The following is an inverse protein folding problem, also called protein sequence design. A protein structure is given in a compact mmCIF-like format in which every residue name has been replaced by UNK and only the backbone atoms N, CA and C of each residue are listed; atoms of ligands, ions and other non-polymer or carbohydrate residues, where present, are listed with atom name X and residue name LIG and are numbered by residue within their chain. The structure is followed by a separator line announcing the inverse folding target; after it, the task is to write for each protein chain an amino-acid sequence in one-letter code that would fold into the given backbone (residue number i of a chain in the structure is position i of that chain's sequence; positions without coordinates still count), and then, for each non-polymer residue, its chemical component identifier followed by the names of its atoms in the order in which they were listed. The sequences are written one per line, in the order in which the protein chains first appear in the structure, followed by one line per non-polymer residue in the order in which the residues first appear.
data_IF_462289547472
#
_entry.id   IF_462289547472
#
_cell.length_a   1.000
_cell.length_b   1.000
_cell.length_c   1.000
_cell.angle_alpha   90.00
_cell.angle_beta   90.00
_cell.angle_gamma   90.00
#
_symmetry.space_group_name_H-M   'P 1'
#
loop_
_entity.id
_entity.type
_entity.pdbx_description
1 polymer ?
2 non-polymer ?
3 non-polymer ?
4 water ?
#
# COMPACT_ATOMS: atom_id res chain seq x y z
N UNK A 1 -7.39 24.00 21.60
CA UNK A 1 -6.72 23.54 22.84
C UNK A 1 -5.20 23.51 22.67
N UNK A 2 -4.73 22.68 21.73
CA UNK A 2 -3.29 22.36 21.55
C UNK A 2 -2.65 22.92 20.28
N UNK A 3 -3.44 23.60 19.47
CA UNK A 3 -2.92 24.29 18.29
C UNK A 3 -1.76 25.24 18.60
N UNK A 4 -0.74 25.21 17.74
CA UNK A 4 0.47 26.05 17.89
C UNK A 4 1.38 25.61 19.02
N UNK A 5 1.04 24.55 19.76
CA UNK A 5 1.93 24.02 20.81
C UNK A 5 2.47 22.64 20.49
N UNK A 6 3.58 22.33 21.11
CA UNK A 6 4.16 21.00 21.12
C UNK A 6 3.17 20.07 21.78
N UNK A 7 3.04 18.84 21.29
CA UNK A 7 2.16 17.82 21.90
C UNK A 7 3.07 16.66 22.34
N UNK A 8 2.86 16.17 23.55
CA UNK A 8 3.56 15.01 24.08
C UNK A 8 2.65 13.86 23.92
N UNK A 9 3.05 12.84 23.20
CA UNK A 9 2.18 11.69 23.06
C UNK A 9 3.08 10.46 22.98
N UNK A 10 2.48 9.32 22.74
CA UNK A 10 3.23 8.07 22.55
C UNK A 10 3.48 7.79 21.07
N UNK A 11 4.67 7.29 20.74
CA UNK A 11 4.91 6.77 19.42
C UNK A 11 5.66 5.44 19.53
N UNK A 12 5.61 4.63 18.49
CA UNK A 12 6.47 3.46 18.31
C UNK A 12 7.69 3.88 17.53
N UNK A 13 8.83 3.82 18.20
CA UNK A 13 10.08 4.27 17.66
C UNK A 13 10.94 3.08 17.33
N UNK A 14 11.54 3.08 16.16
CA UNK A 14 12.54 2.06 15.82
C UNK A 14 13.89 2.66 15.98
N UNK A 15 14.61 2.26 17.02
CA UNK A 15 15.91 2.88 17.29
C UNK A 15 17.03 2.34 16.38
N UNK A 16 17.02 1.04 16.11
CA UNK A 16 18.07 0.35 15.32
C UNK A 16 17.39 -0.71 14.51
N UNK A 17 18.03 -1.11 13.43
CA UNK A 17 17.48 -2.20 12.62
C UNK A 17 17.41 -3.52 13.46
N UNK A 18 16.51 -4.42 13.08
CA UNK A 18 16.35 -5.77 13.67
C UNK A 18 15.95 -5.91 15.16
N UNK A 19 15.51 -4.80 15.76
CA UNK A 19 15.03 -4.78 17.14
C UNK A 19 13.52 -4.53 17.14
N UNK A 20 12.81 -4.92 18.22
CA UNK A 20 11.40 -4.52 18.34
C UNK A 20 11.18 -3.03 18.37
N UNK A 21 9.96 -2.60 18.04
CA UNK A 21 9.52 -1.22 18.25
C UNK A 21 9.39 -0.90 19.76
N UNK A 22 9.91 0.24 20.22
CA UNK A 22 9.72 0.71 21.61
C UNK A 22 8.64 1.79 21.61
N UNK A 23 7.67 1.62 22.45
CA UNK A 23 6.66 2.64 22.69
C UNK A 23 7.35 3.71 23.54
N UNK A 24 7.38 4.96 23.08
CA UNK A 24 8.12 6.00 23.72
C UNK A 24 7.23 7.21 23.84
N UNK A 25 7.53 8.07 24.80
CA UNK A 25 6.91 9.36 24.88
C UNK A 25 7.68 10.26 23.93
N UNK A 26 6.97 10.92 23.00
CA UNK A 26 7.63 11.77 22.05
C UNK A 26 6.93 13.11 22.06
N UNK A 27 7.67 14.11 21.61
CA UNK A 27 7.22 15.49 21.36
C UNK A 27 7.02 15.69 19.87
N UNK A 28 5.86 16.23 19.56
CA UNK A 28 5.44 16.44 18.16
C UNK A 28 5.26 17.92 18.01
N UNK A 29 6.21 18.52 17.31
CA UNK A 29 6.18 19.99 17.12
C UNK A 29 4.91 20.45 16.35
N UNK A 30 4.49 21.72 16.55
CA UNK A 30 3.37 22.23 15.77
C UNK A 30 3.71 22.34 14.23
N UNK A 31 2.72 22.18 13.37
CA UNK A 31 2.96 22.30 11.95
C UNK A 31 3.42 23.73 11.48
N UNK A 32 4.50 23.78 10.73
CA UNK A 32 4.94 25.03 10.06
C UNK A 32 4.14 25.21 8.77
N UNK A 33 4.56 26.10 7.90
CA UNK A 33 3.72 26.43 6.73
C UNK A 33 3.49 25.20 5.83
N UNK A 34 2.26 25.09 5.30
CA UNK A 34 1.81 23.94 4.46
C UNK A 34 2.02 22.56 5.11
N UNK A 35 1.87 22.48 6.42
CA UNK A 35 1.97 21.22 7.12
C UNK A 35 0.67 21.05 7.89
N UNK A 36 0.32 19.81 8.19
CA UNK A 36 -0.91 19.48 8.84
C UNK A 36 -0.54 18.54 10.01
N UNK A 37 -1.07 18.77 11.18
CA UNK A 37 -0.88 17.79 12.27
C UNK A 37 -2.13 16.93 12.39
N UNK A 38 -2.00 15.63 12.49
CA UNK A 38 -3.14 14.73 12.48
C UNK A 38 -3.15 13.84 13.71
N UNK A 39 -4.33 13.62 14.29
CA UNK A 39 -4.54 12.64 15.35
C UNK A 39 -4.88 11.34 14.68
N UNK A 40 -4.06 10.32 14.89
CA UNK A 40 -4.26 9.02 14.25
C UNK A 40 -5.40 8.26 14.90
N UNK A 41 -6.28 7.70 14.07
CA UNK A 41 -7.39 6.85 14.53
C UNK A 41 -7.12 5.37 14.32
N UNK A 42 -6.48 5.01 13.22
CA UNK A 42 -6.14 3.64 12.94
C UNK A 42 -5.08 3.59 11.91
N UNK A 43 -4.23 2.59 12.04
CA UNK A 43 -3.06 2.40 11.12
C UNK A 43 -2.87 0.89 10.86
N UNK A 44 -2.50 0.58 9.63
CA UNK A 44 -2.33 -0.80 9.15
C UNK A 44 -0.86 -1.09 9.34
N UNK A 45 -0.60 -2.36 9.56
CA UNK A 45 0.73 -2.89 9.51
C UNK A 45 0.91 -3.54 8.11
N UNK A 46 1.89 -3.04 7.38
CA UNK A 46 2.20 -3.43 6.01
C UNK A 46 3.61 -4.09 6.02
N UNK A 47 3.86 -4.93 5.03
CA UNK A 47 5.19 -5.48 4.73
C UNK A 47 6.27 -4.43 4.69
N UNK A 48 6.01 -3.34 3.98
CA UNK A 48 7.01 -2.27 3.89
C UNK A 48 7.56 -1.76 5.20
N UNK A 49 6.72 -1.79 6.25
CA UNK A 49 7.16 -1.40 7.60
C UNK A 49 8.13 -2.43 8.21
N UNK A 50 7.86 -3.70 7.97
CA UNK A 50 8.79 -4.76 8.29
C UNK A 50 10.12 -4.69 7.56
N UNK A 51 10.10 -4.22 6.32
CA UNK A 51 11.36 -4.08 5.57
C UNK A 51 12.20 -3.00 6.18
N UNK A 52 11.59 -2.03 6.83
CA UNK A 52 12.35 -1.01 7.51
C UNK A 52 13.04 -1.71 8.67
N UNK A 53 12.27 -2.51 9.40
CA UNK A 53 12.86 -3.23 10.57
C UNK A 53 14.04 -4.10 10.14
N UNK A 54 13.89 -4.81 9.03
CA UNK A 54 14.91 -5.72 8.64
C UNK A 54 16.13 -5.05 7.98
N UNK A 55 16.07 -3.74 7.70
CA UNK A 55 17.14 -3.02 7.00
C UNK A 55 17.15 -3.16 5.47
N UNK A 56 16.24 -3.94 4.92
CA UNK A 56 15.93 -4.06 3.46
C UNK A 56 15.53 -2.70 2.79
N UNK A 57 14.61 -1.96 3.42
CA UNK A 57 14.17 -0.68 2.91
C UNK A 57 14.99 0.27 3.71
N UNK A 58 16.02 0.82 3.06
CA UNK A 58 16.98 1.70 3.77
C UNK A 58 16.37 3.10 3.99
N UNK A 59 16.34 3.54 5.24
CA UNK A 59 15.78 4.84 5.60
C UNK A 59 16.54 5.27 6.88
N UNK A 60 16.80 6.57 7.08
CA UNK A 60 17.58 6.93 8.30
C UNK A 60 16.87 6.54 9.64
N UNK A 61 17.67 6.06 10.62
CA UNK A 61 17.19 5.70 11.95
C UNK A 61 17.81 6.66 12.94
N UNK A 62 17.17 6.90 14.09
CA UNK A 62 15.88 6.30 14.52
C UNK A 62 14.65 6.87 13.75
N UNK A 63 13.54 6.12 13.67
CA UNK A 63 12.45 6.52 12.82
C UNK A 63 11.15 6.09 13.44
N UNK A 64 10.13 6.91 13.20
CA UNK A 64 8.71 6.48 13.40
C UNK A 64 8.17 6.00 12.04
N UNK A 65 7.89 4.72 11.94
CA UNK A 65 7.46 4.13 10.70
C UNK A 65 5.94 4.20 10.56
N UNK A 66 5.38 3.39 9.69
CA UNK A 66 3.95 3.43 9.44
C UNK A 66 3.67 4.42 8.30
N UNK A 67 2.86 3.97 7.37
CA UNK A 67 2.42 4.81 6.25
C UNK A 67 0.97 4.63 5.79
N UNK A 68 0.25 3.68 6.38
CA UNK A 68 -1.13 3.26 5.96
C UNK A 68 -2.05 3.62 7.13
N UNK A 69 -2.72 4.75 7.08
CA UNK A 69 -3.50 5.21 8.21
C UNK A 69 -4.68 6.06 7.88
N UNK A 70 -5.50 6.31 8.90
CA UNK A 70 -6.42 7.37 8.80
C UNK A 70 -6.51 8.11 10.09
N UNK A 71 -6.95 9.35 10.02
CA UNK A 71 -7.09 10.11 11.23
C UNK A 71 -7.88 11.37 11.04
N UNK A 72 -7.70 12.25 12.00
CA UNK A 72 -8.50 13.46 12.14
C UNK A 72 -7.53 14.63 12.25
N UNK A 73 -7.75 15.67 11.47
CA UNK A 73 -6.89 16.84 11.52
C UNK A 73 -7.04 17.59 12.85
N UNK A 74 -5.90 17.81 13.53
CA UNK A 74 -5.84 18.46 14.81
C UNK A 74 -5.56 19.92 14.54
N UNK A 75 -4.62 20.29 13.68
CA UNK A 75 -4.41 21.70 13.36
C UNK A 75 -3.65 21.86 12.04
N UNK A 76 -3.70 23.06 11.44
CA UNK A 76 -3.11 23.25 10.12
C UNK A 76 -2.11 24.37 10.25
N UNK A 77 -0.97 24.29 9.60
CA UNK A 77 0.00 25.43 9.58
C UNK A 77 -0.45 26.51 8.60
N UNK A 78 0.35 27.58 8.50
CA UNK A 78 0.07 28.72 7.62
C UNK A 78 -0.13 28.29 6.16
N UNK A 79 -1.18 28.77 5.51
CA UNK A 79 -1.38 28.59 4.08
C UNK A 79 -1.86 27.23 3.59
N UNK A 80 -2.40 26.44 4.50
CA UNK A 80 -3.10 25.20 4.17
C UNK A 80 -4.52 25.54 3.83
N UNK A 81 -4.97 25.03 2.69
CA UNK A 81 -6.30 25.31 2.20
C UNK A 81 -7.14 24.08 1.98
N UNK A 82 -6.53 22.97 1.58
CA UNK A 82 -7.27 21.75 1.20
C UNK A 82 -7.98 21.04 2.40
N UNK A 83 -7.56 21.32 3.64
CA UNK A 83 -8.15 20.66 4.84
C UNK A 83 -8.32 21.65 6.00
N UNK A 84 -9.17 21.27 6.94
CA UNK A 84 -9.51 22.10 8.15
C UNK A 84 -9.50 21.22 9.38
N UNK A 85 -9.24 21.83 10.55
CA UNK A 85 -9.35 21.03 11.77
C UNK A 85 -10.67 20.31 11.83
N UNK A 86 -10.66 19.09 12.37
CA UNK A 86 -11.80 18.16 12.37
C UNK A 86 -12.05 17.32 11.13
N UNK A 87 -11.40 17.60 9.99
CA UNK A 87 -11.61 16.84 8.76
C UNK A 87 -10.96 15.47 8.90
N UNK A 88 -11.62 14.45 8.35
CA UNK A 88 -11.07 13.09 8.29
C UNK A 88 -10.08 13.00 7.15
N UNK A 89 -8.94 12.35 7.36
CA UNK A 89 -7.90 12.35 6.37
C UNK A 89 -7.18 11.02 6.28
N UNK A 90 -6.53 10.84 5.15
CA UNK A 90 -5.67 9.73 4.89
C UNK A 90 -4.34 10.28 4.44
N UNK A 91 -3.29 9.98 5.18
CA UNK A 91 -1.97 10.39 4.71
C UNK A 91 -1.46 9.55 3.51
N UNK A 92 -0.69 10.16 2.65
CA UNK A 92 -0.39 9.58 1.38
C UNK A 92 1.09 9.35 1.35
N UNK A 93 1.54 8.11 1.24
CA UNK A 93 3.02 7.93 1.13
C UNK A 93 3.57 8.35 -0.24
N UNK A 94 2.69 8.51 -1.21
CA UNK A 94 3.00 9.08 -2.52
C UNK A 94 2.29 10.39 -2.55
N UNK A 95 3.04 11.49 -2.54
CA UNK A 95 2.44 12.79 -2.58
C UNK A 95 1.89 13.11 -3.95
N UNK A 96 1.17 14.19 -4.01
CA UNK A 96 0.66 14.70 -5.27
C UNK A 96 0.84 16.21 -5.14
N UNK A 97 1.98 16.69 -5.56
CA UNK A 97 2.31 18.15 -5.44
C UNK A 97 1.55 19.01 -6.44
N UNK A 98 1.18 18.41 -7.57
CA UNK A 98 0.38 19.06 -8.58
C UNK A 98 1.21 19.84 -9.60
N UNK A 99 2.52 19.99 -9.35
CA UNK A 99 3.38 20.96 -10.07
C UNK A 99 4.41 20.33 -10.98
N UNK A 100 4.94 19.16 -10.59
CA UNK A 100 6.09 18.57 -11.25
C UNK A 100 5.64 17.90 -12.55
N UNK A 101 6.62 17.42 -13.35
CA UNK A 101 6.28 16.87 -14.65
C UNK A 101 5.57 15.54 -14.52
N UNK A 102 5.75 14.82 -13.39
CA UNK A 102 4.93 13.63 -13.17
C UNK A 102 3.49 13.96 -12.85
N UNK A 103 3.23 14.88 -11.95
CA UNK A 103 1.87 15.23 -11.56
C UNK A 103 1.13 15.85 -12.75
N UNK A 104 1.85 16.57 -13.62
CA UNK A 104 1.22 17.10 -14.85
C UNK A 104 0.90 16.04 -15.88
N UNK A 105 1.61 14.93 -15.86
CA UNK A 105 1.40 13.86 -16.84
C UNK A 105 0.13 13.06 -16.59
N UNK A 106 -0.66 12.79 -17.63
CA UNK A 106 -1.91 12.03 -17.48
C UNK A 106 -1.81 10.62 -16.90
N UNK A 107 -0.68 9.99 -17.11
CA UNK A 107 -0.37 8.63 -16.68
C UNK A 107 0.48 8.47 -15.41
N UNK A 108 1.30 9.45 -15.08
CA UNK A 108 2.26 9.26 -13.99
C UNK A 108 1.62 9.48 -12.65
N UNK A 109 2.17 8.87 -11.59
CA UNK A 109 1.72 9.18 -10.28
C UNK A 109 2.84 9.22 -9.25
N UNK A 110 4.04 8.82 -9.62
CA UNK A 110 5.17 8.80 -8.71
C UNK A 110 5.83 10.21 -8.64
N UNK A 111 5.16 11.08 -7.87
CA UNK A 111 5.46 12.50 -7.72
C UNK A 111 6.90 12.68 -7.39
N UNK A 112 7.58 13.62 -8.01
CA UNK A 112 9.00 13.86 -7.73
C UNK A 112 9.33 14.37 -6.31
N UNK A 113 8.36 14.82 -5.51
CA UNK A 113 8.62 15.14 -4.10
C UNK A 113 8.51 13.92 -3.14
N UNK A 114 8.41 12.70 -3.65
CA UNK A 114 8.31 11.49 -2.79
C UNK A 114 9.55 11.39 -1.98
N UNK A 115 9.50 10.70 -0.86
CA UNK A 115 10.73 10.42 -0.07
C UNK A 115 11.16 8.95 -0.18
N UNK A 116 10.72 8.27 -1.23
CA UNK A 116 10.96 6.89 -1.39
C UNK A 116 12.28 6.67 -2.14
N UNK A 117 12.52 7.42 -3.23
CA UNK A 117 13.75 7.24 -4.03
C UNK A 117 15.09 7.42 -3.29
N UNK A 118 15.34 8.62 -2.75
CA UNK A 118 16.56 8.91 -1.94
C UNK A 118 16.09 9.37 -0.52
N UNK A 119 15.89 8.41 0.41
CA UNK A 119 15.12 8.84 1.62
C UNK A 119 15.93 9.73 2.55
N UNK A 120 15.39 10.87 2.97
CA UNK A 120 16.02 11.76 3.90
C UNK A 120 15.44 11.67 5.36
N UNK A 121 14.26 11.01 5.51
CA UNK A 121 13.58 10.92 6.79
C UNK A 121 13.17 12.25 7.34
N UNK A 122 12.83 13.19 6.47
CA UNK A 122 12.48 14.52 6.95
C UNK A 122 11.13 14.94 6.42
N UNK A 123 10.61 16.06 6.90
CA UNK A 123 9.58 16.80 6.14
C UNK A 123 10.17 17.43 4.85
N UNK A 124 9.30 17.96 3.99
CA UNK A 124 9.71 18.61 2.71
C UNK A 124 10.70 19.76 2.91
N UNK A 125 10.55 20.52 4.00
CA UNK A 125 11.53 21.60 4.33
C UNK A 125 12.88 21.09 4.87
N UNK A 126 13.04 19.78 5.10
CA UNK A 126 14.35 19.19 5.48
C UNK A 126 14.61 19.01 6.96
N UNK A 127 13.62 19.26 7.81
CA UNK A 127 13.77 19.00 9.26
C UNK A 127 12.75 17.94 9.76
N UNK A 128 12.86 17.58 11.04
CA UNK A 128 11.91 16.68 11.68
C UNK A 128 11.00 17.48 12.65
N UNK A 129 9.82 16.95 12.94
CA UNK A 129 8.88 17.48 13.92
C UNK A 129 8.80 16.55 15.13
N UNK A 130 9.62 15.50 15.18
CA UNK A 130 9.59 14.56 16.31
C UNK A 130 10.88 14.64 17.16
N UNK A 131 10.70 14.66 18.45
CA UNK A 131 11.79 14.40 19.40
C UNK A 131 11.41 13.45 20.49
N UNK A 132 12.40 12.70 20.93
CA UNK A 132 12.25 11.79 22.02
C UNK A 132 13.42 12.10 22.97
N UNK A 133 13.12 12.77 24.08
CA UNK A 133 14.14 13.07 25.12
C UNK A 133 15.21 13.97 24.52
N UNK A 134 14.75 15.05 23.90
CA UNK A 134 15.64 15.98 23.15
C UNK A 134 16.28 15.50 21.84
N UNK A 135 16.23 14.20 21.51
CA UNK A 135 16.89 13.63 20.34
C UNK A 135 15.91 13.65 19.13
N UNK A 136 16.33 14.23 17.98
CA UNK A 136 15.44 14.21 16.77
C UNK A 136 15.14 12.78 16.27
N UNK A 137 13.93 12.53 15.76
CA UNK A 137 13.54 11.22 15.25
C UNK A 137 13.11 11.48 13.80
N UNK A 138 13.58 10.68 12.88
CA UNK A 138 13.16 10.77 11.49
C UNK A 138 11.66 10.41 11.24
N UNK A 139 11.14 11.02 10.16
CA UNK A 139 9.92 10.61 9.59
C UNK A 139 10.14 9.44 8.63
N UNK A 140 9.06 8.80 8.22
CA UNK A 140 9.13 7.69 7.25
C UNK A 140 8.16 8.04 6.11
N UNK A 141 8.69 8.14 4.89
CA UNK A 141 7.90 8.41 3.66
C UNK A 141 7.01 9.66 3.80
N UNK A 142 7.47 10.66 4.55
CA UNK A 142 6.64 11.84 4.92
C UNK A 142 5.28 11.56 5.55
N UNK A 143 5.06 10.36 6.10
CA UNK A 143 3.83 10.01 6.80
C UNK A 143 4.09 9.78 8.33
N UNK A 144 4.83 8.74 8.71
CA UNK A 144 5.03 8.36 10.12
C UNK A 144 3.71 8.22 10.88
N UNK A 145 3.05 7.13 10.68
CA UNK A 145 1.73 6.94 11.29
C UNK A 145 1.75 6.06 12.58
N UNK A 146 2.92 5.61 13.03
CA UNK A 146 3.03 4.87 14.28
C UNK A 146 3.19 5.80 15.49
N UNK A 147 2.31 6.78 15.60
CA UNK A 147 2.36 7.82 16.59
C UNK A 147 0.95 8.21 16.82
N UNK A 148 0.59 8.54 18.04
CA UNK A 148 -0.77 9.07 18.27
C UNK A 148 -1.12 10.37 17.42
N UNK A 149 -0.11 11.20 17.25
CA UNK A 149 -0.13 12.35 16.42
C UNK A 149 1.03 12.41 15.45
N UNK A 150 0.84 12.91 14.24
CA UNK A 150 1.92 13.05 13.27
C UNK A 150 1.74 14.36 12.51
N UNK A 151 2.80 14.81 11.87
CA UNK A 151 2.80 16.01 11.03
C UNK A 151 3.13 15.57 9.66
N UNK A 152 2.37 16.04 8.68
CA UNK A 152 2.62 15.64 7.30
C UNK A 152 2.47 16.88 6.44
N UNK A 153 3.16 16.89 5.31
CA UNK A 153 3.01 17.97 4.36
C UNK A 153 1.64 17.90 3.73
N UNK A 154 1.05 19.06 3.47
CA UNK A 154 -0.23 19.14 2.77
C UNK A 154 -0.34 18.36 1.43
N UNK A 155 0.70 18.36 0.66
CA UNK A 155 0.77 17.52 -0.55
C UNK A 155 0.65 16.01 -0.28
N UNK A 156 0.88 15.57 0.99
CA UNK A 156 0.75 14.22 1.38
C UNK A 156 -0.47 13.87 2.15
N UNK A 157 -1.53 14.66 2.11
CA UNK A 157 -2.71 14.30 2.85
C UNK A 157 -3.94 14.49 1.99
N UNK A 158 -4.91 13.58 2.09
CA UNK A 158 -6.17 13.67 1.30
C UNK A 158 -7.35 13.75 2.25
N UNK A 159 -8.24 14.71 2.00
CA UNK A 159 -9.51 14.82 2.73
C UNK A 159 -10.52 13.81 2.23
N UNK A 160 -11.18 13.11 3.16
CA UNK A 160 -12.14 12.08 2.86
C UNK A 160 -13.49 12.42 3.46
N UNK A 161 -14.51 11.69 3.02
CA UNK A 161 -15.91 11.93 3.41
C UNK A 161 -16.02 12.01 4.94
N UNK A 162 -16.73 13.03 5.46
CA UNK A 162 -16.91 13.19 6.93
C UNK A 162 -17.52 12.01 7.67
N UNK A 163 -18.36 11.24 6.99
CA UNK A 163 -19.02 10.09 7.59
C UNK A 163 -18.22 8.76 7.49
N UNK A 164 -16.97 8.79 6.97
CA UNK A 164 -16.16 7.56 6.86
C UNK A 164 -15.85 6.88 8.21
N UNK A 165 -15.87 5.49 8.28
CA UNK A 165 -15.32 4.68 9.39
C UNK A 165 -13.83 4.37 9.21
N UNK A 166 -13.04 5.00 10.08
CA UNK A 166 -11.62 5.11 9.91
C UNK A 166 -10.90 3.77 10.11
N UNK A 167 -11.44 2.92 10.97
CA UNK A 167 -10.88 1.57 11.20
C UNK A 167 -10.83 0.64 9.95
N UNK A 168 -11.68 0.93 8.97
CA UNK A 168 -11.69 0.21 7.68
C UNK A 168 -10.90 0.90 6.58
N UNK A 169 -11.11 2.20 6.46
CA UNK A 169 -10.67 2.90 5.26
C UNK A 169 -9.18 3.25 5.30
N UNK A 170 -8.54 3.07 6.45
CA UNK A 170 -7.08 3.19 6.47
C UNK A 170 -6.36 2.34 5.39
N UNK A 171 -6.89 1.16 5.09
CA UNK A 171 -6.44 0.28 3.93
C UNK A 171 -6.36 0.93 2.56
N UNK A 172 -7.16 1.97 2.36
CA UNK A 172 -7.09 2.81 1.15
C UNK A 172 -5.75 3.58 1.05
N UNK A 173 -5.03 3.68 2.17
CA UNK A 173 -3.78 4.33 2.21
C UNK A 173 -2.66 3.49 1.66
N UNK A 174 -2.85 2.16 1.50
CA UNK A 174 -1.76 1.40 0.84
C UNK A 174 -2.23 0.16 0.14
N UNK A 175 -2.58 -0.86 0.90
CA UNK A 175 -2.74 -2.24 0.41
C UNK A 175 -3.88 -2.44 -0.54
N UNK A 176 -5.03 -1.87 -0.16
CA UNK A 176 -6.20 -1.99 -1.00
C UNK A 176 -6.07 -1.22 -2.30
N UNK A 177 -5.63 0.02 -2.24
CA UNK A 177 -5.47 0.82 -3.44
C UNK A 177 -4.45 0.30 -4.37
N UNK A 178 -3.37 -0.24 -3.81
CA UNK A 178 -2.26 -0.82 -4.62
C UNK A 178 -2.78 -1.97 -5.43
N UNK A 179 -3.60 -2.83 -4.85
CA UNK A 179 -4.07 -4.01 -5.54
C UNK A 179 -5.19 -3.67 -6.49
N UNK A 180 -6.13 -2.91 -5.98
CA UNK A 180 -7.27 -2.53 -6.75
C UNK A 180 -6.93 -1.65 -7.96
N UNK A 181 -6.06 -0.66 -7.76
CA UNK A 181 -5.56 0.13 -8.86
C UNK A 181 -4.72 -0.62 -9.91
N UNK A 182 -3.94 -1.55 -9.47
CA UNK A 182 -3.20 -2.40 -10.40
C UNK A 182 -4.10 -3.01 -11.45
N UNK A 183 -5.31 -3.42 -11.06
CA UNK A 183 -6.33 -4.01 -11.99
C UNK A 183 -7.11 -2.94 -12.76
N UNK A 184 -7.58 -1.92 -12.04
CA UNK A 184 -8.51 -0.90 -12.57
C UNK A 184 -7.82 0.25 -13.31
N UNK A 185 -6.60 0.58 -12.92
CA UNK A 185 -5.85 1.72 -13.51
C UNK A 185 -4.55 1.40 -14.28
N UNK A 186 -3.77 0.45 -13.79
CA UNK A 186 -2.52 0.09 -14.40
C UNK A 186 -2.80 -0.94 -15.52
N UNK A 187 -3.41 -2.10 -15.23
CA UNK A 187 -3.74 -3.07 -16.27
C UNK A 187 -4.85 -2.63 -17.17
N UNK A 188 -5.80 -1.90 -16.62
CA UNK A 188 -7.04 -1.59 -17.30
C UNK A 188 -7.78 -2.88 -17.69
N UNK A 189 -8.01 -3.76 -16.72
CA UNK A 189 -8.71 -4.98 -16.94
C UNK A 189 -10.02 -4.66 -17.69
N UNK A 190 -10.30 -5.38 -18.75
CA UNK A 190 -11.56 -5.17 -19.55
C UNK A 190 -12.64 -6.22 -19.17
N UNK A 191 -13.90 -5.88 -19.45
CA UNK A 191 -15.06 -6.83 -19.30
C UNK A 191 -14.87 -8.07 -20.12
N UNK A 192 -15.16 -9.23 -19.51
CA UNK A 192 -15.06 -10.51 -20.16
C UNK A 192 -13.68 -11.13 -20.09
N UNK A 193 -12.67 -10.42 -19.56
CA UNK A 193 -11.30 -10.93 -19.69
C UNK A 193 -11.02 -12.02 -18.65
N UNK A 194 -9.92 -12.72 -18.85
CA UNK A 194 -9.38 -13.74 -17.94
C UNK A 194 -8.13 -13.11 -17.25
N UNK A 195 -8.07 -13.20 -15.92
CA UNK A 195 -7.02 -12.67 -15.08
C UNK A 195 -6.47 -13.72 -14.22
N UNK A 196 -5.16 -13.67 -13.94
CA UNK A 196 -4.54 -14.55 -12.97
C UNK A 196 -3.81 -13.72 -11.96
N UNK A 197 -3.92 -14.07 -10.68
CA UNK A 197 -3.40 -13.31 -9.63
C UNK A 197 -2.53 -14.26 -8.86
N UNK A 198 -1.23 -13.97 -8.84
CA UNK A 198 -0.27 -14.75 -8.11
C UNK A 198 -0.07 -14.15 -6.73
N UNK A 199 -0.60 -14.81 -5.69
CA UNK A 199 -0.43 -14.37 -4.32
C UNK A 199 -1.75 -13.89 -3.81
N UNK A 200 -2.26 -14.53 -2.75
CA UNK A 200 -3.58 -14.22 -2.25
C UNK A 200 -3.50 -13.74 -0.78
N UNK A 201 -2.52 -12.93 -0.46
CA UNK A 201 -2.54 -12.05 0.70
C UNK A 201 -3.41 -10.85 0.43
N UNK A 202 -3.31 -9.85 1.28
CA UNK A 202 -4.17 -8.66 1.24
C UNK A 202 -4.16 -7.92 -0.09
N UNK A 203 -2.99 -7.70 -0.65
CA UNK A 203 -2.92 -6.99 -1.88
C UNK A 203 -3.49 -7.91 -3.02
N UNK A 204 -3.18 -9.20 -3.07
CA UNK A 204 -3.78 -10.08 -4.11
C UNK A 204 -5.31 -10.13 -4.04
N UNK A 205 -5.84 -10.19 -2.82
CA UNK A 205 -7.31 -10.04 -2.67
C UNK A 205 -7.85 -8.75 -3.24
N UNK A 206 -7.08 -7.66 -3.05
CA UNK A 206 -7.47 -6.36 -3.59
C UNK A 206 -7.40 -6.33 -5.10
N UNK A 207 -6.40 -7.00 -5.66
CA UNK A 207 -6.35 -7.12 -7.12
C UNK A 207 -7.59 -7.85 -7.63
N UNK A 208 -7.96 -8.95 -6.96
CA UNK A 208 -9.14 -9.74 -7.31
C UNK A 208 -10.39 -8.92 -7.28
N UNK A 209 -10.54 -8.14 -6.24
CA UNK A 209 -11.68 -7.22 -6.20
C UNK A 209 -11.68 -6.20 -7.35
N UNK A 210 -10.51 -5.64 -7.68
CA UNK A 210 -10.38 -4.79 -8.88
C UNK A 210 -10.77 -5.44 -10.20
N UNK A 211 -10.31 -6.66 -10.39
CA UNK A 211 -10.66 -7.50 -11.56
C UNK A 211 -12.16 -7.74 -11.61
N UNK A 212 -12.74 -8.05 -10.45
CA UNK A 212 -14.19 -8.19 -10.37
C UNK A 212 -14.93 -6.88 -10.62
N UNK A 213 -14.48 -5.77 -10.05
CA UNK A 213 -15.17 -4.48 -10.35
C UNK A 213 -15.13 -4.16 -11.85
N UNK A 214 -13.99 -4.45 -12.50
CA UNK A 214 -13.84 -4.26 -13.95
C UNK A 214 -14.54 -5.24 -14.84
N UNK A 215 -15.22 -6.23 -14.26
CA UNK A 215 -15.99 -7.20 -15.01
C UNK A 215 -15.21 -8.38 -15.60
N UNK A 216 -14.07 -8.79 -15.02
CA UNK A 216 -13.39 -9.99 -15.52
C UNK A 216 -14.35 -11.17 -15.50
N UNK A 217 -14.25 -12.09 -16.47
CA UNK A 217 -15.09 -13.33 -16.49
C UNK A 217 -14.55 -14.45 -15.64
N UNK A 218 -13.24 -14.55 -15.63
CA UNK A 218 -12.56 -15.59 -14.93
C UNK A 218 -11.38 -14.91 -14.24
N UNK A 219 -11.16 -15.28 -13.00
CA UNK A 219 -10.10 -14.76 -12.17
C UNK A 219 -9.51 -15.97 -11.45
N UNK A 220 -8.32 -16.30 -11.81
CA UNK A 220 -7.66 -17.45 -11.30
C UNK A 220 -6.69 -17.01 -10.22
N UNK A 221 -6.91 -17.46 -8.99
CA UNK A 221 -6.03 -17.20 -7.88
C UNK A 221 -5.00 -18.27 -7.85
N UNK A 222 -3.74 -17.91 -7.70
CA UNK A 222 -2.67 -18.86 -7.56
C UNK A 222 -1.93 -18.63 -6.26
N UNK A 223 -1.74 -19.67 -5.46
CA UNK A 223 -1.03 -19.57 -4.20
C UNK A 223 -0.65 -20.96 -3.75
N UNK A 224 0.52 -21.08 -3.16
CA UNK A 224 0.98 -22.36 -2.53
C UNK A 224 0.32 -22.67 -1.20
N UNK A 225 -0.48 -21.77 -0.62
CA UNK A 225 -1.20 -22.03 0.62
C UNK A 225 -2.71 -22.10 0.40
N UNK A 226 -3.23 -23.33 0.46
CA UNK A 226 -4.65 -23.67 0.20
C UNK A 226 -5.62 -22.99 1.13
N UNK A 227 -5.20 -22.64 2.32
CA UNK A 227 -6.01 -21.82 3.25
C UNK A 227 -6.39 -20.42 2.78
N UNK A 228 -5.64 -19.88 1.83
CA UNK A 228 -5.95 -18.60 1.25
C UNK A 228 -7.11 -18.66 0.27
N UNK A 229 -7.41 -19.85 -0.26
CA UNK A 229 -8.41 -19.96 -1.35
C UNK A 229 -9.80 -19.58 -0.96
N UNK A 230 -10.19 -19.96 0.25
CA UNK A 230 -11.55 -19.67 0.67
C UNK A 230 -11.85 -18.16 0.57
N UNK A 231 -11.04 -17.32 1.15
CA UNK A 231 -11.27 -15.84 0.99
C UNK A 231 -11.12 -15.28 -0.44
N UNK A 232 -10.20 -15.84 -1.21
CA UNK A 232 -10.02 -15.45 -2.59
C UNK A 232 -11.29 -15.65 -3.35
N UNK A 233 -11.93 -16.79 -3.12
CA UNK A 233 -13.23 -17.05 -3.79
C UNK A 233 -14.35 -16.15 -3.27
N UNK A 234 -14.37 -15.94 -1.98
CA UNK A 234 -15.37 -15.00 -1.44
C UNK A 234 -15.31 -13.56 -2.08
N UNK A 235 -14.10 -13.06 -2.37
CA UNK A 235 -14.02 -11.73 -2.99
C UNK A 235 -14.11 -11.69 -4.53
N UNK A 236 -14.15 -12.87 -5.17
CA UNK A 236 -14.29 -12.96 -6.60
C UNK A 236 -13.45 -13.96 -7.34
N UNK A 237 -12.48 -14.66 -6.77
CA UNK A 237 -11.76 -15.66 -7.60
C UNK A 237 -12.75 -16.77 -8.08
N UNK A 238 -12.78 -17.06 -9.38
CA UNK A 238 -13.64 -18.10 -9.95
C UNK A 238 -12.99 -19.50 -9.84
N UNK A 239 -11.69 -19.55 -9.67
CA UNK A 239 -10.90 -20.75 -9.58
C UNK A 239 -9.66 -20.39 -8.76
N UNK A 240 -9.12 -21.38 -8.05
CA UNK A 240 -7.86 -21.34 -7.37
C UNK A 240 -6.98 -22.55 -7.68
N UNK A 241 -5.68 -22.30 -7.87
CA UNK A 241 -4.66 -23.26 -8.31
C UNK A 241 -3.54 -23.21 -7.35
N UNK A 242 -3.08 -24.38 -6.95
CA UNK A 242 -1.92 -24.53 -6.08
C UNK A 242 -0.84 -25.19 -6.88
N UNK A 243 0.25 -24.47 -7.22
CA UNK A 243 1.33 -25.02 -8.02
C UNK A 243 2.04 -26.30 -7.50
N UNK A 244 2.00 -26.55 -6.19
CA UNK A 244 2.52 -27.80 -5.59
C UNK A 244 1.71 -29.08 -5.95
N UNK A 245 0.45 -28.91 -6.33
CA UNK A 245 -0.42 -29.99 -6.87
C UNK A 245 -0.03 -30.53 -8.25
N UNK A 246 0.85 -29.82 -8.99
CA UNK A 246 1.13 -30.15 -10.39
C UNK A 246 2.48 -30.72 -10.60
N UNK A 247 2.63 -31.54 -11.65
CA UNK A 247 3.92 -32.03 -12.11
C UNK A 247 4.56 -31.14 -13.13
N UNK A 248 3.80 -30.25 -13.74
CA UNK A 248 4.33 -29.39 -14.75
C UNK A 248 4.41 -27.97 -14.21
N UNK A 249 5.12 -27.07 -14.92
CA UNK A 249 5.23 -25.68 -14.44
C UNK A 249 3.94 -24.95 -14.51
N UNK A 250 3.73 -24.09 -13.56
CA UNK A 250 2.50 -23.39 -13.47
C UNK A 250 2.10 -22.60 -14.74
N UNK A 251 3.04 -22.01 -15.48
CA UNK A 251 2.65 -21.22 -16.65
C UNK A 251 2.07 -22.10 -17.75
N UNK A 252 2.57 -23.32 -17.86
CA UNK A 252 1.99 -24.34 -18.75
C UNK A 252 0.55 -24.81 -18.31
N UNK A 253 0.33 -24.92 -17.03
CA UNK A 253 -1.03 -25.20 -16.49
C UNK A 253 -1.95 -24.03 -16.77
N UNK A 254 -1.46 -22.81 -16.53
CA UNK A 254 -2.30 -21.66 -16.75
C UNK A 254 -2.57 -21.42 -18.23
N UNK A 255 -1.57 -21.67 -19.09
CA UNK A 255 -1.76 -21.57 -20.52
C UNK A 255 -2.77 -22.66 -21.01
N UNK A 256 -2.68 -23.91 -20.56
CA UNK A 256 -3.73 -24.93 -20.86
C UNK A 256 -5.10 -24.47 -20.41
N UNK A 257 -5.25 -24.11 -19.13
CA UNK A 257 -6.58 -23.69 -18.57
C UNK A 257 -7.24 -22.50 -19.21
N UNK A 258 -6.47 -21.60 -19.79
CA UNK A 258 -7.07 -20.37 -20.34
C UNK A 258 -7.03 -20.43 -21.86
N UNK A 259 -6.78 -21.61 -22.43
CA UNK A 259 -6.74 -21.76 -23.89
C UNK A 259 -5.75 -20.77 -24.58
N UNK A 260 -4.49 -20.79 -24.18
CA UNK A 260 -3.46 -19.98 -24.80
C UNK A 260 -2.95 -18.75 -24.03
N UNK A 261 -3.39 -18.56 -22.81
CA UNK A 261 -2.79 -17.63 -21.88
C UNK A 261 -3.84 -16.63 -21.44
N UNK A 262 -3.67 -16.06 -20.28
CA UNK A 262 -4.62 -15.08 -19.74
C UNK A 262 -4.40 -13.69 -20.34
N UNK A 263 -5.47 -12.92 -20.34
CA UNK A 263 -5.40 -11.54 -20.72
C UNK A 263 -4.54 -10.66 -19.76
N UNK A 264 -4.58 -10.91 -18.44
CA UNK A 264 -3.91 -10.02 -17.47
C UNK A 264 -3.38 -10.88 -16.39
N UNK A 265 -2.12 -10.74 -16.05
CA UNK A 265 -1.60 -11.46 -14.92
C UNK A 265 -0.99 -10.44 -13.96
N UNK A 266 -0.99 -10.77 -12.69
CA UNK A 266 -0.59 -9.88 -11.69
C UNK A 266 0.29 -10.64 -10.78
N UNK A 267 1.49 -10.16 -10.59
CA UNK A 267 2.43 -10.73 -9.62
C UNK A 267 2.40 -9.95 -8.30
N UNK A 268 2.00 -10.58 -7.22
CA UNK A 268 1.80 -9.92 -5.94
C UNK A 268 2.46 -10.79 -4.82
N UNK A 269 3.54 -11.48 -5.10
CA UNK A 269 4.28 -12.26 -4.11
C UNK A 269 5.54 -11.50 -3.76
N UNK A 270 6.14 -10.82 -4.75
CA UNK A 270 7.43 -10.16 -4.60
C UNK A 270 8.63 -11.06 -4.94
N UNK A 271 8.41 -12.24 -5.56
CA UNK A 271 9.49 -13.16 -5.80
C UNK A 271 9.90 -13.16 -7.28
N UNK A 272 11.19 -13.26 -7.54
CA UNK A 272 11.76 -13.10 -8.89
C UNK A 272 11.20 -14.12 -9.89
N UNK A 273 11.32 -15.38 -9.52
CA UNK A 273 10.81 -16.49 -10.33
C UNK A 273 9.33 -16.36 -10.70
N UNK A 274 8.50 -15.96 -9.76
CA UNK A 274 7.10 -15.84 -10.00
C UNK A 274 6.81 -14.61 -10.88
N UNK A 275 7.63 -13.53 -10.85
CA UNK A 275 7.49 -12.45 -11.86
C UNK A 275 7.58 -12.90 -13.28
N UNK A 276 8.51 -13.79 -13.55
CA UNK A 276 8.74 -14.28 -14.86
C UNK A 276 7.64 -15.30 -15.25
N UNK A 277 7.24 -16.13 -14.30
CA UNK A 277 6.16 -17.07 -14.58
C UNK A 277 4.87 -16.31 -14.93
N UNK A 278 4.63 -15.26 -14.18
CA UNK A 278 3.45 -14.44 -14.44
C UNK A 278 3.41 -13.76 -15.83
N UNK A 279 4.56 -13.26 -16.28
CA UNK A 279 4.63 -12.74 -17.59
C UNK A 279 4.35 -13.85 -18.61
N UNK A 280 4.97 -15.01 -18.45
CA UNK A 280 4.83 -16.11 -19.40
C UNK A 280 3.40 -16.65 -19.51
N UNK A 281 2.59 -16.56 -18.48
CA UNK A 281 1.30 -17.20 -18.53
C UNK A 281 0.26 -16.25 -19.21
N UNK A 282 0.64 -15.00 -19.47
CA UNK A 282 -0.26 -14.15 -20.22
C UNK A 282 -0.14 -14.39 -21.76
N UNK A 283 -1.22 -14.11 -22.48
CA UNK A 283 -1.31 -14.41 -23.92
C UNK A 283 -0.17 -13.72 -24.66
N UNK A 284 0.51 -14.46 -25.49
CA UNK A 284 1.67 -13.95 -26.19
C UNK A 284 1.51 -12.72 -27.03
N UNK A 285 0.38 -12.56 -27.65
CA UNK A 285 0.13 -11.49 -28.57
C UNK A 285 -0.35 -10.20 -27.92
N UNK A 286 -1.12 -10.26 -26.84
CA UNK A 286 -1.74 -9.06 -26.31
C UNK A 286 -1.85 -9.07 -24.76
N UNK A 287 -1.21 -10.02 -24.13
CA UNK A 287 -1.18 -10.15 -22.66
C UNK A 287 -0.46 -9.00 -21.98
N UNK A 288 -0.95 -8.62 -20.79
CA UNK A 288 -0.40 -7.60 -19.92
C UNK A 288 -0.10 -8.23 -18.60
N UNK A 289 1.15 -8.09 -18.11
CA UNK A 289 1.50 -8.58 -16.80
C UNK A 289 1.92 -7.39 -15.97
N UNK A 290 1.41 -7.31 -14.76
CA UNK A 290 1.67 -6.19 -13.88
C UNK A 290 2.37 -6.71 -12.67
N UNK A 291 3.47 -6.09 -12.36
CA UNK A 291 4.19 -6.39 -11.10
C UNK A 291 3.68 -5.43 -10.02
N UNK A 292 3.10 -5.98 -8.97
CA UNK A 292 2.42 -5.20 -7.91
C UNK A 292 3.39 -4.83 -6.79
N UNK A 293 4.24 -5.73 -6.34
CA UNK A 293 5.30 -5.21 -5.46
C UNK A 293 6.66 -5.78 -5.75
N UNK A 294 7.66 -5.10 -5.25
CA UNK A 294 9.01 -5.62 -5.35
C UNK A 294 9.63 -5.44 -3.99
N UNK A 295 10.17 -6.50 -3.40
CA UNK A 295 10.97 -6.24 -2.16
C UNK A 295 12.16 -5.30 -2.45
N UNK A 296 12.49 -4.38 -1.52
CA UNK A 296 13.48 -3.36 -1.88
C UNK A 296 14.92 -3.84 -1.92
N UNK A 297 15.18 -5.09 -1.51
CA UNK A 297 16.50 -5.74 -1.69
C UNK A 297 16.57 -6.80 -2.82
N UNK A 298 15.64 -6.76 -3.78
CA UNK A 298 15.56 -7.84 -4.80
C UNK A 298 16.86 -7.89 -5.66
N UNK A 299 17.36 -9.08 -5.99
CA UNK A 299 18.43 -9.19 -6.99
C UNK A 299 17.82 -8.90 -8.39
N UNK A 300 18.63 -9.12 -9.40
CA UNK A 300 18.17 -9.21 -10.75
C UNK A 300 17.38 -10.46 -11.04
N UNK A 301 16.37 -10.35 -11.87
CA UNK A 301 15.72 -11.52 -12.41
C UNK A 301 16.29 -11.82 -13.74
N UNK A 302 16.00 -13.03 -14.16
CA UNK A 302 16.51 -13.56 -15.39
C UNK A 302 15.33 -13.92 -16.31
N UNK A 303 15.36 -13.40 -17.51
CA UNK A 303 14.19 -13.40 -18.34
C UNK A 303 14.62 -13.42 -19.82
N UNK A 304 13.90 -14.19 -20.64
CA UNK A 304 14.12 -14.28 -22.09
C UNK A 304 13.29 -13.22 -22.78
N UNK A 305 13.95 -12.31 -23.49
CA UNK A 305 13.20 -11.16 -24.06
C UNK A 305 12.26 -11.50 -25.18
N UNK A 306 12.37 -12.70 -25.68
CA UNK A 306 11.41 -13.31 -26.61
C UNK A 306 10.02 -13.32 -26.01
N UNK A 307 9.90 -13.35 -24.67
CA UNK A 307 8.55 -13.23 -24.09
C UNK A 307 7.85 -11.93 -24.46
N UNK A 308 8.62 -10.85 -24.63
CA UNK A 308 8.05 -9.57 -24.98
C UNK A 308 7.77 -9.39 -26.47
N UNK A 309 8.55 -10.03 -27.31
CA UNK A 309 8.56 -9.72 -28.72
C UNK A 309 7.29 -10.08 -29.42
N UNK A 310 6.57 -11.09 -29.00
CA UNK A 310 5.25 -11.40 -29.65
C UNK A 310 4.15 -10.34 -29.46
N UNK A 311 4.28 -9.49 -28.45
CA UNK A 311 3.26 -8.49 -28.16
C UNK A 311 2.91 -8.33 -26.70
N UNK A 312 3.54 -9.06 -25.76
CA UNK A 312 3.31 -8.79 -24.34
C UNK A 312 3.84 -7.47 -23.82
N UNK A 313 3.20 -6.96 -22.76
CA UNK A 313 3.48 -5.73 -22.13
C UNK A 313 3.74 -6.10 -20.64
N UNK A 314 4.83 -5.60 -20.10
CA UNK A 314 5.21 -5.77 -18.68
C UNK A 314 5.26 -4.40 -18.04
N UNK A 315 4.55 -4.24 -16.96
CA UNK A 315 4.55 -2.98 -16.26
C UNK A 315 4.48 -3.09 -14.78
N UNK A 316 4.84 -2.02 -14.12
CA UNK A 316 4.84 -1.98 -12.64
C UNK A 316 4.19 -0.64 -12.29
N UNK A 317 3.88 -0.46 -11.05
CA UNK A 317 3.47 0.86 -10.60
C UNK A 317 3.44 0.87 -9.06
N UNK A 318 3.41 2.08 -8.53
CA UNK A 318 3.32 2.33 -7.12
C UNK A 318 1.91 2.83 -6.89
N UNK A 319 1.38 2.47 -5.75
CA UNK A 319 0.08 2.92 -5.29
C UNK A 319 -1.04 2.69 -6.28
N UNK A 320 -0.97 1.59 -7.01
CA UNK A 320 -1.92 1.24 -7.98
C UNK A 320 -2.03 2.12 -9.15
N UNK A 321 -1.01 2.93 -9.46
CA UNK A 321 -1.13 3.87 -10.56
C UNK A 321 -1.99 5.07 -10.22
N UNK A 322 -2.49 5.18 -9.02
CA UNK A 322 -3.44 6.26 -8.74
C UNK A 322 -2.70 7.56 -8.42
N UNK A 323 -3.16 8.69 -8.96
CA UNK A 323 -2.74 10.03 -8.48
C UNK A 323 -3.36 10.18 -7.09
N UNK A 324 -2.54 10.27 -6.06
CA UNK A 324 -2.99 9.93 -4.73
C UNK A 324 -4.07 10.90 -4.19
N UNK A 325 -3.78 12.18 -4.29
CA UNK A 325 -4.69 13.20 -3.68
C UNK A 325 -6.03 13.25 -4.43
N UNK A 326 -6.00 13.05 -5.73
CA UNK A 326 -7.26 12.92 -6.50
C UNK A 326 -8.03 11.64 -6.19
N UNK A 327 -7.34 10.52 -6.08
CA UNK A 327 -8.04 9.26 -6.08
C UNK A 327 -8.57 8.77 -4.76
N UNK A 328 -7.79 8.95 -3.70
CA UNK A 328 -8.17 8.46 -2.41
C UNK A 328 -9.60 8.90 -2.05
N UNK A 329 -9.92 10.18 -2.21
CA UNK A 329 -11.28 10.58 -1.74
C UNK A 329 -12.40 9.91 -2.55
N UNK A 330 -12.16 9.71 -3.84
CA UNK A 330 -13.11 8.94 -4.67
C UNK A 330 -13.17 7.45 -4.36
N UNK A 331 -12.06 6.82 -3.97
CA UNK A 331 -12.15 5.45 -3.48
C UNK A 331 -12.95 5.30 -2.22
N UNK A 332 -12.82 6.29 -1.33
CA UNK A 332 -13.56 6.27 -0.10
C UNK A 332 -15.04 6.52 -0.44
N UNK A 333 -15.33 7.43 -1.36
CA UNK A 333 -16.73 7.62 -1.80
C UNK A 333 -17.35 6.31 -2.31
N UNK A 334 -16.58 5.50 -3.02
CA UNK A 334 -17.04 4.20 -3.55
C UNK A 334 -17.28 3.15 -2.48
N UNK A 335 -16.41 3.13 -1.48
CA UNK A 335 -16.69 2.36 -0.30
C UNK A 335 -18.01 2.78 0.40
N UNK A 336 -18.22 4.08 0.54
CA UNK A 336 -19.42 4.64 1.22
C UNK A 336 -20.69 4.31 0.43
N UNK A 337 -20.56 4.29 -0.89
CA UNK A 337 -21.60 3.85 -1.79
C UNK A 337 -21.68 2.32 -1.98
N UNK A 338 -20.93 1.55 -1.18
CA UNK A 338 -21.04 0.08 -1.06
C UNK A 338 -20.58 -0.71 -2.29
N UNK A 339 -19.77 -0.09 -3.14
CA UNK A 339 -19.28 -0.75 -4.36
C UNK A 339 -18.25 -1.82 -4.16
N UNK A 340 -17.56 -1.81 -3.01
CA UNK A 340 -16.69 -2.93 -2.62
C UNK A 340 -16.67 -2.99 -1.09
N UNK A 341 -16.08 -4.07 -0.58
CA UNK A 341 -16.11 -4.45 0.83
C UNK A 341 -14.69 -4.63 1.37
N UNK A 342 -14.29 -3.84 2.36
CA UNK A 342 -12.94 -3.98 2.89
C UNK A 342 -12.85 -5.02 4.03
N UNK A 343 -13.96 -5.40 4.66
CA UNK A 343 -13.93 -6.29 5.86
C UNK A 343 -13.27 -7.67 5.71
N UNK A 344 -13.46 -8.37 4.54
CA UNK A 344 -12.70 -9.63 4.31
C UNK A 344 -11.16 -9.46 4.41
N UNK A 345 -10.65 -8.27 4.13
CA UNK A 345 -9.22 -8.01 4.28
C UNK A 345 -8.77 -7.89 5.74
N UNK A 346 -9.68 -7.54 6.64
CA UNK A 346 -9.28 -7.24 8.01
C UNK A 346 -9.43 -8.44 8.91
N UNK A 347 -8.33 -9.06 9.25
CA UNK A 347 -8.36 -10.24 10.03
C UNK A 347 -8.10 -10.07 11.50
N UNK A 348 -7.37 -9.03 11.87
CA UNK A 348 -7.02 -8.79 13.28
C UNK A 348 -6.99 -7.32 13.53
N UNK A 349 -7.49 -6.92 14.68
CA UNK A 349 -7.51 -5.56 15.14
C UNK A 349 -6.86 -5.60 16.54
N UNK A 350 -5.86 -4.77 16.75
CA UNK A 350 -5.08 -4.69 17.98
C UNK A 350 -4.99 -3.26 18.45
N UNK A 351 -4.92 -3.02 19.77
CA UNK A 351 -4.62 -1.65 20.19
C UNK A 351 -3.15 -1.31 19.85
N UNK A 352 -2.88 -0.06 19.53
CA UNK A 352 -1.53 0.43 19.20
C UNK A 352 -0.39 -0.09 20.11
N UNK A 353 -0.63 -0.21 21.41
CA UNK A 353 0.45 -0.66 22.29
C UNK A 353 0.84 -2.13 22.09
N UNK A 354 0.02 -2.91 21.41
CA UNK A 354 0.45 -4.23 21.01
C UNK A 354 1.04 -4.29 19.57
N UNK A 355 1.73 -3.24 19.17
CA UNK A 355 2.37 -3.18 17.85
C UNK A 355 3.32 -4.33 17.55
N UNK A 356 4.17 -4.66 18.50
CA UNK A 356 5.07 -5.83 18.32
C UNK A 356 4.40 -7.18 18.12
N UNK A 357 3.26 -7.39 18.77
CA UNK A 357 2.38 -8.52 18.48
C UNK A 357 1.82 -8.44 17.09
N UNK A 358 1.47 -7.24 16.63
CA UNK A 358 0.96 -7.07 15.24
C UNK A 358 1.95 -7.56 14.17
N UNK A 359 3.21 -7.27 14.41
CA UNK A 359 4.30 -7.62 13.53
C UNK A 359 4.61 -9.10 13.52
N UNK A 360 4.47 -9.72 14.67
CA UNK A 360 4.53 -11.19 14.72
C UNK A 360 3.47 -11.87 13.87
N UNK A 361 2.24 -11.43 13.97
CA UNK A 361 1.14 -11.89 13.14
C UNK A 361 1.41 -11.72 11.65
N UNK A 362 2.01 -10.59 11.30
CA UNK A 362 2.41 -10.32 9.92
C UNK A 362 3.54 -11.28 9.53
N UNK A 363 4.52 -11.48 10.41
CA UNK A 363 5.70 -12.27 10.03
C UNK A 363 5.38 -13.74 9.87
N UNK A 364 4.37 -14.22 10.60
CA UNK A 364 3.98 -15.62 10.60
C UNK A 364 3.00 -16.02 9.52
N UNK A 365 2.33 -15.07 8.85
CA UNK A 365 1.38 -15.38 7.79
C UNK A 365 -0.05 -15.70 8.26
N UNK A 366 -0.33 -15.54 9.56
CA UNK A 366 -1.71 -15.71 10.11
C UNK A 366 -2.70 -14.62 9.67
N UNK A 367 -2.20 -13.41 9.39
CA UNK A 367 -3.00 -12.24 9.19
C UNK A 367 -3.15 -12.00 7.68
N UNK A 368 -4.28 -11.48 7.24
CA UNK A 368 -4.36 -10.81 5.95
C UNK A 368 -3.93 -9.36 6.21
N UNK A 369 -4.68 -8.65 7.07
CA UNK A 369 -4.22 -7.35 7.51
C UNK A 369 -4.56 -7.19 8.94
N UNK A 370 -3.60 -6.68 9.71
CA UNK A 370 -3.81 -6.21 11.04
C UNK A 370 -3.95 -4.70 11.06
N UNK A 371 -4.92 -4.18 11.78
CA UNK A 371 -5.14 -2.79 11.96
C UNK A 371 -4.84 -2.50 13.41
N UNK A 372 -4.12 -1.43 13.66
CA UNK A 372 -3.86 -0.94 14.98
C UNK A 372 -4.74 0.21 15.25
N UNK A 373 -5.36 0.22 16.41
CA UNK A 373 -6.27 1.35 16.77
C UNK A 373 -5.77 2.16 17.96
N UNK A 374 -5.94 3.45 17.88
CA UNK A 374 -5.49 4.41 18.91
C UNK A 374 -6.72 4.87 19.70
X LIG B 1 2.32 -0.32 2.37
X LIG C 1 4.50 16.07 -8.12
X LIG D 1 3.74 -19.23 -5.61
X LIG D 1 2.52 -18.75 -5.31
X LIG D 1 2.31 -18.14 -4.12
X LIG D 1 3.30 -17.93 -3.18
X LIG D 1 4.66 -18.43 -3.45
X LIG D 1 4.80 -19.12 -4.76
X LIG D 1 6.00 -19.59 -5.07
X LIG D 1 5.45 -18.10 -2.40
X LIG D 1 4.68 -17.45 -1.48
X LIG D 1 3.40 -17.36 -1.97
X LIG D 1 2.20 -16.70 -1.36
X LIG D 1 1.95 -16.89 0.12
X LIG D 1 1.31 -18.14 0.38
X LIG D 1 1.05 -15.69 0.41
X LIG D 1 -0.36 -15.97 0.29
X LIG D 1 2.29 -15.29 -1.58
X LIG D 1 1.43 -14.65 -0.66
X LIG D 1 2.16 -13.47 -0.03
X LIG D 1 1.11 -12.76 0.65
X LIG D 1 1.46 -11.76 1.84
X LIG D 1 2.81 -12.30 2.25
X LIG D 1 0.30 -11.60 2.81
X LIG D 1 1.71 -10.32 1.21
X LIG D 1 0.76 -9.03 0.87
X LIG D 1 0.52 -8.08 2.04
X LIG D 1 -0.41 -9.35 0.01
X LIG D 1 1.95 -8.45 -0.05
X LIG D 1 3.22 -9.10 -0.26
X LIG D 1 4.52 -8.63 -2.20
X LIG D 1 4.07 -8.13 -4.51
X LIG D 1 4.27 -7.61 -3.17
X LIG D 1 2.75 -5.59 -3.17
X LIG D 1 3.06 -6.87 -2.60
X LIG D 1 4.44 -5.73 -0.94
X LIG D 1 3.49 -6.76 -1.16
X LIG D 1 4.17 -8.12 -0.92
#
# INVERSE_FOLDING_TARGET
STAGKVIKCKAAVLWEEKKPFSIEEVEVAPPKAHEVRIKMVATGICRSDDHVVSGTLVTPLPVIAGHEAAGIVESIGEGVTTVRPGDKVIPLFTPQCGKCRVCKHPEGNFCLKNDLSMPRGTMQDGTSRFTCRGKPIHHFLGTSTFSQYTVVDEISVAKIDAASPLEKVCLIGCGFSTGYGSAVKVAKVTQGSTCAVFGLGGVGLSVIMGCKAAGAARIIGVDINKDKFAKAKEVGATECVNPQDYKKPIQEVLTEMSNGGVDFSFEVIGRLDTMVTALSCCQEAYGVSVIVGVPPDSQNLSMNPMLLLSGRTWKGAIFGGFKSKDSVPKLVADFMAKKFALDPLITHVLPFEKINEGFDLLRSGESIRTILTF
ZN ZN
ZN ZN
APR N1 C2 N3 C4 C5 C6 N6 N7 C8 N9 C1' C2' O2' C3' O3' O4' C4' C5' O5' PA O1A O2A O3A PB O1B O2B O5D C5D O4D O1D C1D O2D C2D O3D C3D C4D
#
